data_IF_680559369234
#
_entry.id   IF_680559369234
#
_cell.length_a   1.000
_cell.length_b   1.000
_cell.length_c   1.000
_cell.angle_alpha   90.00
_cell.angle_beta   90.00
_cell.angle_gamma   90.00
#
_symmetry.space_group_name_H-M   'P 1'
#
loop_
_entity.id
_entity.type
_entity.pdbx_description
1 polymer ?
#
# COMPACT_ATOMS: atom_id res chain seq x y z
N UNK A 1 -33.23 11.34 -34.22
CA UNK A 1 -32.67 12.09 -33.37
C UNK A 1 -31.93 11.44 -32.37
N UNK A 2 -30.55 10.05 -32.85
CA UNK A 2 -30.11 9.18 -31.52
C UNK A 2 -29.54 10.44 -30.30
N UNK A 3 -30.78 9.62 -28.99
CA UNK A 3 -30.29 9.91 -27.66
C UNK A 3 -28.95 9.48 -27.30
N UNK A 4 -27.64 10.08 -27.99
CA UNK A 4 -26.23 9.82 -26.42
C UNK A 4 -26.71 10.21 -25.39
N UNK A 5 -27.03 8.34 -24.58
CA UNK A 5 -27.15 8.35 -23.16
C UNK A 5 -25.24 8.87 -22.87
N UNK A 6 -25.17 9.80 -22.91
CA UNK A 6 -24.13 9.99 -21.79
C UNK A 6 -24.02 9.52 -20.29
N UNK A 7 -23.40 7.94 -20.38
CA UNK A 7 -23.17 7.28 -18.91
C UNK A 7 -21.94 8.36 -18.33
N UNK A 8 -22.77 9.39 -17.00
CA UNK A 8 -21.57 9.72 -16.43
C UNK A 8 -20.58 8.55 -15.99
N UNK A 9 -19.72 8.56 -16.39
CA UNK A 9 -18.56 7.65 -15.46
C UNK A 9 -18.59 8.05 -14.05
N UNK A 10 -19.49 7.05 -13.61
CA UNK A 10 -19.08 7.20 -12.37
C UNK A 10 -17.70 6.57 -11.64
N UNK A 11 -16.76 7.73 -10.86
CA UNK A 11 -15.58 7.25 -10.89
C UNK A 11 -15.69 6.61 -9.44
N UNK A 12 -15.49 5.71 -9.19
CA UNK A 12 -15.90 4.77 -8.04
C UNK A 12 -14.09 4.94 -7.41
N UNK A 13 -14.59 5.10 -5.97
CA UNK A 13 -13.13 4.70 -4.92
C UNK A 13 -12.43 3.70 -5.56
N UNK A 14 -11.33 3.48 -4.73
CA UNK A 14 -10.33 1.96 -5.37
C UNK A 14 -11.19 1.35 -4.93
N UNK A 15 -11.59 0.25 -5.97
CA UNK A 15 -12.65 -0.78 -5.88
C UNK A 15 -11.71 -2.04 -5.57
N UNK A 16 -12.06 -2.70 -4.62
CA UNK A 16 -11.30 -3.53 -4.31
C UNK A 16 -10.99 -4.77 -5.26
N UNK A 17 -11.34 -4.95 -6.52
CA UNK A 17 -11.03 -5.27 -7.65
C UNK A 17 -9.81 -5.06 -8.14
N UNK A 18 -9.92 -3.74 -8.26
CA UNK A 18 -8.93 -2.56 -8.83
C UNK A 18 -7.55 -2.82 -7.78
N UNK A 19 -7.75 -2.78 -6.44
CA UNK A 19 -6.84 -2.79 -5.92
C UNK A 19 -6.05 -4.18 -5.83
N UNK A 20 -7.02 -5.32 -5.66
CA UNK A 20 -6.60 -6.46 -5.74
C UNK A 20 -6.11 -7.07 -7.49
N UNK A 21 -6.52 -6.15 -8.23
CA UNK A 21 -5.46 -6.42 -9.77
C UNK A 21 -4.62 -5.74 -9.73
N UNK A 22 -3.81 -4.63 -9.31
CA UNK A 22 -3.03 -3.71 -8.71
C UNK A 22 -1.56 -4.79 -7.98
N UNK A 23 -2.59 -5.37 -7.05
CA UNK A 23 -1.26 -6.02 -6.02
C UNK A 23 -1.40 -7.23 -6.79
N UNK A 24 -1.96 -7.74 -8.15
CA UNK A 24 -1.59 -9.26 -8.55
C UNK A 24 -2.18 -10.30 -7.80
N UNK A 25 -3.84 -9.83 -6.91
CA UNK A 25 -3.75 -10.86 -6.58
C UNK A 25 -3.51 -11.76 -5.58
N UNK A 26 -2.49 -11.04 -4.75
CA UNK A 26 -1.41 -12.28 -4.17
C UNK A 26 -2.20 -12.65 -3.07
N UNK A 27 -3.43 -11.73 -2.19
CA UNK A 27 -3.85 -12.14 -1.05
C UNK A 27 -5.40 -12.84 -1.11
N UNK A 28 -5.81 -13.40 -0.73
CA UNK A 28 -7.33 -13.09 -0.55
C UNK A 28 -8.66 -11.81 -0.57
N UNK A 29 -9.60 -11.49 -1.36
CA UNK A 29 -10.49 -10.43 -1.47
C UNK A 29 -10.26 -10.37 0.08
N UNK A 30 -11.20 -11.03 1.01
CA UNK A 30 -11.50 -10.59 2.59
C UNK A 30 -10.27 -9.55 2.95
N UNK A 31 -8.98 -10.08 2.95
CA UNK A 31 -7.48 -9.83 3.26
C UNK A 31 -7.49 -8.17 2.69
N UNK A 32 -8.16 -8.06 1.27
CA UNK A 32 -7.42 -6.35 0.67
C UNK A 32 -8.74 -5.51 1.07
N UNK A 33 -9.66 -6.29 1.55
CA UNK A 33 -11.26 -5.83 2.24
C UNK A 33 -10.36 -5.01 3.41
N UNK A 34 -9.82 -5.82 3.86
CA UNK A 34 -9.19 -5.30 5.08
C UNK A 34 -8.24 -4.42 5.28
N UNK A 35 -7.21 -4.15 4.20
CA UNK A 35 -6.19 -3.07 3.65
C UNK A 35 -6.92 -1.97 3.18
N UNK A 36 -8.04 -2.31 2.65
CA UNK A 36 -8.67 -1.08 1.43
C UNK A 36 -8.61 -0.18 2.19
N UNK A 37 -9.31 0.58 2.79
CA UNK A 37 -9.54 1.60 3.62
C UNK A 37 -8.16 2.52 4.29
N UNK A 38 -7.06 1.78 4.51
CA UNK A 38 -6.07 2.29 5.08
C UNK A 38 -4.88 2.38 4.14
N UNK A 39 -5.37 1.00 3.30
CA UNK A 39 -4.02 1.90 1.53
C UNK A 39 -4.82 3.38 1.09
N UNK A 40 -6.07 3.50 1.01
CA UNK A 40 -6.56 4.75 0.20
C UNK A 40 -6.61 6.02 1.49
N UNK A 41 -6.21 5.68 2.68
CA UNK A 41 -6.19 6.66 3.52
C UNK A 41 -4.54 7.03 3.29
N UNK A 42 -3.37 6.05 3.38
CA UNK A 42 -2.46 6.34 2.98
C UNK A 42 -2.10 7.18 1.58
N UNK A 43 -2.54 6.86 0.68
CA UNK A 43 -2.57 7.58 -0.16
C UNK A 43 -2.88 9.10 -0.44
N UNK A 44 -3.69 8.96 0.19
CA UNK A 44 -4.50 10.61 0.59
C UNK A 44 -3.19 11.60 1.46
N UNK A 45 -2.71 10.91 2.41
CA UNK A 45 -1.77 11.21 3.21
C UNK A 45 -0.97 11.81 2.55
N UNK A 46 -0.30 10.96 1.89
CA UNK A 46 0.78 11.19 1.05
C UNK A 46 0.90 12.19 -0.54
N UNK A 47 -0.29 12.48 -0.80
CA UNK A 47 -0.77 13.72 -1.99
C UNK A 47 -0.32 12.50 -3.16
N UNK A 48 -0.70 11.18 -2.83
CA UNK A 48 -1.23 10.44 -4.28
C UNK A 48 -2.79 10.46 -5.00
N UNK A 49 -2.73 11.77 -5.70
CA UNK A 49 -3.80 11.97 -6.11
C UNK A 49 -4.22 12.04 -7.20
N UNK A 50 -2.80 11.01 -8.00
CA UNK A 50 -3.19 11.31 -9.75
C UNK A 50 -2.71 10.18 -10.16
N UNK A 51 -3.38 9.67 -11.24
CA UNK A 51 -2.75 8.34 -12.17
C UNK A 51 -1.54 7.85 -11.80
N UNK A 52 -0.31 8.89 -12.26
CA UNK A 52 0.98 8.55 -12.02
C UNK A 52 1.50 8.06 -10.84
N UNK A 53 1.11 8.97 -10.05
CA UNK A 53 1.50 8.78 -9.20
C UNK A 53 1.27 7.55 -8.27
N UNK A 54 -0.57 7.21 -8.46
CA UNK A 54 -1.23 6.39 -7.61
C UNK A 54 -0.08 4.86 -8.05
N UNK A 55 -0.13 4.73 -9.97
CA UNK A 55 0.90 3.81 -10.66
C UNK A 55 2.01 3.73 -9.91
N UNK A 56 2.77 4.64 -9.59
CA UNK A 56 4.23 4.14 -9.15
C UNK A 56 4.50 3.91 -7.70
N UNK A 57 3.07 4.18 -6.46
CA UNK A 57 2.98 4.01 -5.30
C UNK A 57 2.58 2.38 -5.05
N UNK A 58 1.38 2.72 -5.90
CA UNK A 58 1.45 0.72 -6.37
C UNK A 58 2.13 -0.22 -6.81
N UNK A 59 2.90 0.16 -7.62
CA UNK A 59 3.95 -0.65 -8.15
C UNK A 59 4.97 -0.74 -7.35
N UNK A 60 5.53 -0.16 -6.42
CA UNK A 60 6.49 -0.25 -5.47
C UNK A 60 6.11 -0.69 -4.02
N UNK A 61 5.49 -0.41 -3.34
CA UNK A 61 4.55 -1.02 -2.21
C UNK A 61 3.95 -2.61 -2.61
N UNK A 62 3.72 -2.56 -3.83
CA UNK A 62 3.54 -4.16 -4.71
C UNK A 62 4.42 -4.97 -4.67
N UNK A 63 5.68 -4.57 -4.70
CA UNK A 63 6.99 -5.00 -4.88
C UNK A 63 7.75 -5.20 -3.82
N UNK A 64 7.70 -4.60 -2.98
CA UNK A 64 8.37 -4.24 -1.36
C UNK A 64 7.51 -5.42 -0.61
N UNK A 65 6.23 -5.37 -0.78
CA UNK A 65 5.40 -6.44 0.45
C UNK A 65 4.37 -7.47 -0.70
N UNK A 66 5.57 -7.69 -1.56
CA UNK A 66 4.64 -9.42 -2.70
C UNK A 66 3.45 -9.07 -2.68
N UNK A 67 2.46 -7.63 -3.09
CA UNK A 67 1.03 -7.38 -3.35
C UNK A 67 0.74 -7.48 -1.64
N UNK A 68 1.23 -6.79 -0.67
CA UNK A 68 0.46 -6.30 0.35
C UNK A 68 0.30 -8.14 1.61
N UNK A 69 1.13 -8.94 0.77
CA UNK A 69 1.00 -10.26 1.47
C UNK A 69 1.91 -9.95 2.51
N UNK A 70 3.25 -9.38 2.69
CA UNK A 70 4.12 -9.33 4.21
C UNK A 70 4.04 -7.63 4.31
N UNK A 71 3.74 -7.64 5.88
CA UNK A 71 3.65 -6.44 6.99
C UNK A 71 5.13 -6.51 7.57
N UNK A 72 5.68 -7.61 7.77
CA UNK A 72 6.92 -7.83 8.41
C UNK A 72 7.54 -8.90 7.40
N UNK A 73 9.03 -8.74 7.72
CA UNK A 73 10.32 -9.38 6.44
C UNK A 73 9.85 -10.51 7.12
N UNK A 74 9.78 -11.59 6.30
CA UNK A 74 10.59 -13.08 6.99
C UNK A 74 11.75 -13.13 7.57
N UNK A 75 12.63 -12.60 7.32
CA UNK A 75 13.76 -13.02 7.77
C UNK A 75 13.99 -12.76 9.32
N UNK A 76 14.50 -13.20 9.79
CA UNK A 76 15.15 -13.30 11.42
C UNK A 76 15.16 -11.23 12.08
N UNK A 77 16.01 -10.69 10.87
CA UNK A 77 16.34 -9.32 11.16
C UNK A 77 18.01 -9.21 11.83
N UNK A 78 18.82 -10.92 12.03
CA UNK A 78 19.69 -10.73 12.51
C UNK A 78 21.40 -10.16 11.49
N UNK A 79 20.68 -10.35 10.14
CA UNK A 79 21.40 -9.67 9.54
C UNK A 79 21.74 -7.88 9.72
N UNK A 80 20.68 -7.61 10.58
CA UNK A 80 20.73 -6.12 10.61
C UNK A 80 21.65 -5.50 11.79
N UNK A 81 21.70 -6.41 12.53
CA UNK A 81 22.47 -6.89 14.25
C UNK A 81 24.21 -5.91 13.57
N UNK A 82 24.14 -4.53 14.67
CA UNK A 82 25.52 -4.29 14.70
C UNK A 82 25.69 -3.08 13.23
N UNK A 83 24.24 -3.06 12.76
CA UNK A 83 24.64 -2.00 11.07
C UNK A 83 24.50 -0.66 11.89
N UNK A 84 25.89 0.04 12.04
CA UNK A 84 25.93 1.43 12.39
C UNK A 84 24.81 2.48 11.62
N UNK A 85 24.79 2.03 9.88
CA UNK A 85 23.95 2.79 9.05
C UNK A 85 22.53 2.79 9.31
N UNK A 86 22.21 1.51 9.90
CA UNK A 86 21.12 2.00 10.04
C UNK A 86 20.18 2.42 11.84
N UNK A 87 21.37 2.29 12.41
CA UNK A 87 21.58 2.91 14.16
C UNK A 87 21.42 2.28 14.97
N UNK A 88 21.76 0.45 14.77
CA UNK A 88 21.49 -0.47 15.56
C UNK A 88 22.71 -0.52 16.01
N UNK A 89 23.14 0.34 17.47
CA UNK A 89 23.77 0.41 18.00
C UNK A 89 24.13 -0.34 19.12
N UNK A 90 22.85 -0.92 19.93
CA UNK A 90 23.09 -1.66 21.33
C UNK A 90 22.45 -3.46 20.47
N UNK A 91 23.01 -3.87 21.23
CA UNK A 91 22.63 -5.59 21.29
C UNK A 91 21.05 -6.03 21.26
N UNK A 92 20.73 -6.53 20.26
CA UNK A 92 19.16 -7.24 19.98
C UNK A 92 18.42 -6.15 18.89
N UNK A 93 19.12 -4.63 18.42
CA UNK A 93 18.60 -4.39 17.85
C UNK A 93 18.06 -4.68 16.37
N UNK A 94 19.13 -5.38 15.80
CA UNK A 94 18.61 -6.46 14.24
C UNK A 94 17.12 -6.91 14.54
N UNK A 95 16.93 -7.55 15.22
CA UNK A 95 15.56 -8.45 15.57
C UNK A 95 14.59 -7.29 15.61
N UNK A 96 14.93 -6.60 16.74
CA UNK A 96 13.77 -5.72 17.18
C UNK A 96 13.27 -4.63 16.32
N UNK A 97 14.43 -4.14 15.14
CA UNK A 97 13.92 -3.43 14.32
C UNK A 97 14.36 -3.46 13.05
N UNK A 98 13.75 -4.91 12.91
CA UNK A 98 13.74 -5.98 11.20
C UNK A 98 12.56 -4.73 10.91
N UNK A 99 12.37 -5.27 9.08
CA UNK A 99 11.66 -4.93 8.32
C UNK A 99 9.94 -5.04 8.80
N UNK A 100 9.46 -3.94 8.55
CA UNK A 100 7.39 -3.64 8.60
C UNK A 100 7.19 -2.82 7.41
N UNK A 101 6.34 -3.18 7.43
CA UNK A 101 5.02 -2.29 6.66
C UNK A 101 5.18 -2.64 5.19
N UNK A 102 4.44 -1.83 4.25
CA UNK A 102 4.80 -2.63 2.73
C UNK A 102 6.19 -1.67 2.13
N UNK A 103 6.68 -0.98 2.86
CA UNK A 103 7.51 -0.25 2.43
C UNK A 103 9.02 -0.57 3.11
N UNK A 104 8.83 -1.44 3.85
CA UNK A 104 9.75 -1.95 5.00
C UNK A 104 11.01 -1.35 5.94
N UNK A 105 10.43 -0.65 6.72
CA UNK A 105 11.32 0.12 7.53
C UNK A 105 12.03 -0.65 8.53
N UNK A 106 13.18 -0.81 8.61
CA UNK A 106 14.34 -0.89 8.90
C UNK A 106 15.04 -0.35 9.63
N UNK A 107 15.97 -0.52 11.05
CA UNK A 107 16.82 0.25 12.00
C UNK A 107 16.10 0.97 12.59
N UNK A 108 16.95 1.09 14.09
CA UNK A 108 16.72 2.00 15.16
C UNK A 108 16.45 3.31 14.49
N UNK A 109 17.35 3.52 13.98
CA UNK A 109 17.47 5.07 13.12
C UNK A 109 16.11 5.45 12.65
N UNK A 110 15.39 4.52 11.90
CA UNK A 110 14.32 4.92 11.03
C UNK A 110 13.28 5.03 11.97
N UNK A 111 12.75 3.76 12.64
CA UNK A 111 12.04 3.74 13.72
C UNK A 111 11.55 4.72 14.53
N UNK A 112 13.15 5.33 14.99
CA UNK A 112 13.12 6.24 15.82
C UNK A 112 12.37 7.79 14.90
N UNK A 113 12.87 8.11 13.47
CA UNK A 113 12.50 8.82 12.74
C UNK A 113 11.12 9.06 12.56
N UNK A 114 10.09 7.96 12.36
CA UNK A 114 9.45 7.57 12.18
C UNK A 114 8.29 7.97 12.96
N UNK A 115 8.87 7.65 14.36
CA UNK A 115 7.77 7.81 15.60
C UNK A 115 7.82 9.28 15.76
N UNK A 116 8.81 10.37 15.61
CA UNK A 116 8.97 11.74 15.71
C UNK A 116 7.79 12.35 14.77
N UNK A 117 8.21 11.92 13.42
CA UNK A 117 7.36 12.64 12.60
C UNK A 117 6.04 12.33 12.76
N UNK A 118 5.24 10.88 12.81
CA UNK A 118 4.17 10.75 13.01
C UNK A 118 3.30 11.15 14.24
N UNK A 119 4.29 11.40 15.10
CA UNK A 119 3.93 12.18 16.64
C UNK A 119 3.60 13.82 16.41
N UNK A 120 4.47 14.45 15.74
CA UNK A 120 3.95 16.10 15.30
C UNK A 120 3.01 15.75 14.50
N UNK A 121 2.43 15.18 13.80
CA UNK A 121 1.28 14.94 13.43
C UNK A 121 0.09 14.23 13.97
N UNK A 122 -0.29 13.64 15.12
CA UNK A 122 -0.65 13.27 16.29
C UNK A 122 -0.80 12.15 15.96
N UNK A 123 -0.33 11.31 15.25
CA UNK A 123 -0.79 10.15 14.50
C UNK A 123 -0.40 8.77 15.75
N UNK A 124 0.37 9.59 16.90
CA UNK A 124 1.22 8.37 17.67
C UNK A 124 0.79 9.29 18.78
N UNK A 125 0.91 8.67 20.00
CA UNK A 125 0.90 9.59 21.31
C UNK A 125 2.29 9.74 22.27
N UNK A 126 3.44 9.01 21.14
CA UNK A 126 4.30 9.41 21.75
C UNK A 126 5.38 9.50 20.47
N UNK A 127 6.65 11.05 20.58
CA UNK A 127 7.88 10.40 19.86
C UNK A 127 8.44 9.63 19.25
N UNK A 128 8.40 8.38 20.23
CA UNK A 128 9.30 6.74 20.85
C UNK A 128 8.51 6.11 20.27
N UNK A 129 7.38 5.99 20.09
CA UNK A 129 5.98 4.78 19.82
C UNK A 129 6.70 3.62 19.02
N UNK A 130 7.36 3.91 18.17
CA UNK A 130 7.65 2.75 17.32
C UNK A 130 8.82 2.46 18.00
N UNK A 131 9.59 2.88 18.52
CA UNK A 131 11.19 2.76 19.03
C UNK A 131 10.84 1.88 20.35
N UNK A 132 9.59 1.78 20.93
CA UNK A 132 9.18 1.33 22.21
C UNK A 132 8.20 0.15 21.74
N UNK A 133 7.08 0.28 20.91
CA UNK A 133 6.56 -1.05 19.96
C UNK A 133 6.52 -1.00 18.88
N UNK A 134 8.09 -1.72 18.08
CA UNK A 134 8.04 -1.70 17.07
C UNK A 134 7.19 -2.89 16.28
N UNK A 135 6.66 -3.94 16.62
CA UNK A 135 5.79 -4.32 16.08
C UNK A 135 4.42 -4.09 15.89
N UNK A 136 4.62 -2.94 16.57
CA UNK A 136 2.98 -2.03 15.64
C UNK A 136 2.92 -1.79 14.40
N UNK A 137 4.09 -1.71 14.08
CA UNK A 137 4.36 -0.91 12.56
C UNK A 137 3.94 -2.15 11.58
N UNK A 138 3.59 -3.60 12.04
CA UNK A 138 3.53 -4.59 11.23
C UNK A 138 1.84 -4.76 11.57
N UNK A 139 0.71 -4.39 11.96
CA UNK A 139 -0.33 -4.08 12.13
C UNK A 139 -0.59 -2.86 11.34
N UNK A 140 -2.55 -3.75 11.12
CA UNK A 140 -3.50 -2.87 10.31
C UNK A 140 -3.22 -1.43 10.29
N UNK A 141 -3.57 -1.08 11.09
CA UNK A 141 -3.66 0.60 12.10
C UNK A 141 -2.17 1.11 11.95
N UNK A 142 -0.98 0.56 11.60
CA UNK A 142 -0.12 1.43 11.71
C UNK A 142 1.04 1.30 10.57
N UNK A 143 0.88 0.27 9.93
CA UNK A 143 1.97 -0.39 8.51
C UNK A 143 1.97 0.66 7.61
N UNK A 144 1.16 1.39 7.23
CA UNK A 144 1.42 2.19 6.25
C UNK A 144 1.83 3.43 6.56
N UNK A 145 2.12 4.25 7.84
CA UNK A 145 2.30 5.03 8.13
C UNK A 145 3.76 5.05 7.57
N UNK A 146 4.78 4.01 7.84
CA UNK A 146 5.95 3.94 7.08
C UNK A 146 6.45 4.50 5.88
N UNK A 147 4.95 3.98 5.02
CA UNK A 147 5.02 4.20 3.85
C UNK A 147 4.78 5.65 3.13
N UNK A 148 3.72 6.16 3.87
CA UNK A 148 3.21 7.57 3.67
C UNK A 148 4.58 8.45 4.75
N UNK A 149 5.04 8.31 5.76
CA UNK A 149 6.44 8.75 5.83
C UNK A 149 7.94 9.04 4.79
N UNK A 150 8.22 7.43 4.52
CA UNK A 150 9.14 7.70 3.22
C UNK A 150 8.81 8.30 2.31
N UNK A 151 7.85 7.74 1.46
CA UNK A 151 6.83 8.94 0.70
C UNK A 151 7.29 10.08 0.50
N UNK A 152 6.57 10.94 1.74
CA UNK A 152 6.90 12.28 1.96
C UNK A 152 8.00 13.18 2.25
N UNK A 153 8.72 12.37 2.74
CA UNK A 153 9.93 12.69 3.37
C UNK A 153 11.31 12.69 1.97
N UNK A 154 10.97 11.75 1.60
CA UNK A 154 11.78 11.31 -0.04
C UNK A 154 11.14 12.50 -1.35
N UNK A 155 10.73 12.85 -1.00
CA UNK A 155 9.85 13.59 -1.92
C UNK A 155 9.25 13.12 -3.10
N UNK A 156 8.84 11.41 -3.31
CA UNK A 156 8.54 10.76 -4.40
C UNK A 156 7.52 11.12 -5.11
N UNK A 157 6.39 12.19 -4.96
CA UNK A 157 5.79 12.14 -6.07
C UNK A 157 6.56 13.20 -7.03
N UNK A 158 7.72 14.12 -7.05
CA UNK A 158 8.29 14.32 -8.06
C UNK A 158 8.57 13.15 -8.99
N UNK A 159 9.24 12.35 -9.27
CA UNK A 159 9.64 11.04 -9.64
C UNK A 159 8.52 10.29 -10.35
N UNK A 160 7.14 10.41 -9.34
CA UNK A 160 6.14 9.96 -9.93
C UNK A 160 5.34 10.78 -10.98
N UNK A 161 5.31 11.68 -10.76
CA UNK A 161 4.81 12.62 -11.56
C UNK A 161 5.33 12.53 -12.99
N UNK A 162 7.04 12.50 -12.98
CA UNK A 162 7.52 12.22 -14.44
C UNK A 162 7.40 10.80 -15.09
N UNK A 163 6.74 10.13 -14.23
CA UNK A 163 7.13 8.53 -14.56
C UNK A 163 7.83 8.00 -14.18
N UNK A 164 9.39 8.77 -13.57
CA UNK A 164 10.40 7.91 -13.66
C UNK A 164 10.59 7.24 -12.49
N UNK A 165 10.54 5.65 -13.06
CA UNK A 165 10.45 4.35 -12.51
C UNK A 165 11.63 4.12 -11.98
N UNK A 166 12.75 4.83 -12.59
CA UNK A 166 14.36 4.06 -12.35
C UNK A 166 14.73 5.38 -10.82
N UNK A 167 14.58 6.52 -11.02
CA UNK A 167 14.77 7.56 -9.73
C UNK A 167 13.98 6.85 -8.46
N UNK A 168 12.84 6.70 -8.93
CA UNK A 168 11.78 6.19 -7.56
C UNK A 168 12.55 4.40 -6.87
N UNK A 169 12.68 3.65 -7.63
CA UNK A 169 13.44 2.58 -7.16
C UNK A 169 14.65 2.72 -6.60
N UNK A 170 15.77 3.86 -7.44
CA UNK A 170 16.82 4.44 -6.97
C UNK A 170 16.43 5.06 -5.19
N UNK A 171 15.68 5.71 -5.30
CA UNK A 171 15.31 6.36 -3.83
C UNK A 171 15.16 5.28 -2.71
N UNK A 172 13.76 4.52 -2.93
CA UNK A 172 13.54 3.07 -2.00
C UNK A 172 14.52 2.19 -1.82
N UNK A 173 15.08 1.54 -2.79
CA UNK A 173 15.62 0.30 -2.75
C UNK A 173 17.58 0.57 -2.16
N UNK A 174 18.06 2.07 -2.95
CA UNK A 174 18.94 2.27 -2.52
C UNK A 174 19.88 2.25 -3.86
N UNK A 175 19.17 1.42 -5.01
CA UNK A 175 19.57 0.62 -6.37
C UNK A 175 18.91 0.08 -6.65
N UNK A 176 18.89 -0.50 -8.27
CA UNK A 176 17.98 -0.78 -8.98
C UNK A 176 17.73 -2.51 -9.00
N UNK A 177 17.58 -2.99 -7.63
CA UNK A 177 17.33 -4.49 -7.20
C UNK A 177 15.56 -4.78 -7.47
N UNK A 178 15.31 -5.77 -7.98
CA UNK A 178 13.95 -5.63 -8.51
C UNK A 178 13.54 -4.85 -9.36
N UNK A 179 14.28 -4.19 -10.43
CA UNK A 179 13.67 -2.99 -11.45
C UNK A 179 12.73 -3.48 -12.01
N UNK A 180 12.79 -5.07 -12.82
CA UNK A 180 12.48 -5.32 -13.93
C UNK A 180 10.67 -5.94 -13.29
N UNK A 181 10.51 -6.39 -12.14
CA UNK A 181 9.24 -6.72 -11.60
C UNK A 181 8.47 -5.70 -11.40
N UNK A 182 9.41 -4.32 -10.74
CA UNK A 182 8.77 -3.13 -10.52
C UNK A 182 7.87 -2.72 -11.90
N UNK A 183 8.93 -2.71 -12.86
CA UNK A 183 8.43 -2.60 -14.58
C UNK A 183 7.36 -2.80 -14.86
N UNK A 184 6.90 -4.43 -14.27
CA UNK A 184 5.69 -5.31 -14.78
C UNK A 184 4.89 -4.89 -13.74
N UNK A 185 5.27 -4.50 -12.66
CA UNK A 185 3.80 -3.63 -11.64
C UNK A 185 3.34 -2.43 -12.18
N UNK A 186 4.49 -1.75 -12.36
CA UNK A 186 3.88 -0.18 -12.96
C UNK A 186 3.54 -0.12 -14.07
N UNK A 187 3.51 -0.94 -15.42
CA UNK A 187 2.86 -1.11 -16.52
C UNK A 187 1.48 -1.60 -15.79
N UNK A 188 1.27 -2.50 -15.15
CA UNK A 188 -0.36 -3.04 -14.60
C UNK A 188 -0.83 -1.92 -14.00
N UNK A 189 -0.21 -1.11 -13.28
CA UNK A 189 -0.60 -0.05 -12.30
C UNK A 189 -0.75 1.03 -13.04
N UNK A 190 -0.81 1.48 -14.71
CA UNK A 190 -0.58 2.38 -15.24
C UNK A 190 -1.83 2.23 -16.07
N UNK A 191 -2.10 0.36 -16.44
CA UNK A 191 -2.93 0.66 -17.10
C UNK A 191 -4.55 0.48 -16.38
N UNK A 192 -4.43 0.57 -14.97
CA UNK A 192 -5.36 0.79 -14.17
C UNK A 192 -6.14 2.80 -14.44
N UNK A 193 -4.83 3.39 -14.79
CA UNK A 193 -5.34 4.82 -14.72
C UNK A 193 -5.87 5.15 -13.47
N UNK A 194 -6.85 6.41 -13.55
CA UNK A 194 -8.11 7.02 -13.03
C UNK A 194 -8.06 6.02 -11.91
N UNK A 195 -8.52 4.37 -11.79
CA UNK A 195 -9.45 3.68 -11.31
C UNK A 195 -8.30 3.58 -9.84
N UNK A 196 -7.40 3.62 -10.06
CA UNK A 196 -6.55 3.54 -8.80
C UNK A 196 -6.46 5.24 -7.74
N UNK A 197 -6.91 6.32 -8.46
CA UNK A 197 -7.29 7.07 -7.66
C UNK A 197 -8.33 7.23 -6.97
N UNK A 198 -7.28 7.62 -5.14
CA UNK A 198 -8.31 7.49 -4.38
C UNK A 198 -8.94 8.66 -4.19
N UNK A 199 -10.48 8.46 -4.08
CA UNK A 199 -11.66 9.44 -4.49
C UNK A 199 -11.43 10.56 -3.32
N UNK A 200 -11.87 12.08 -3.21
CA UNK A 200 -12.02 12.82 -2.00
C UNK A 200 -13.43 12.16 -1.22
N UNK A 201 -13.36 12.32 0.01
CA UNK A 201 -14.26 11.78 0.52
C UNK A 201 -15.62 12.65 0.40
N UNK A 202 -16.56 12.55 0.18
CA UNK A 202 -17.97 12.88 -0.13
C UNK A 202 -18.11 13.35 0.83
N UNK A 203 -18.46 14.58 0.99
CA UNK A 203 -19.44 15.86 1.94
C UNK A 203 -20.14 15.14 2.77
N UNK A 204 -20.47 15.35 3.83
CA UNK A 204 -21.40 15.33 4.81
C UNK A 204 -22.71 14.98 4.52
N UNK A 205 -23.16 16.38 3.11
CA UNK A 205 -24.26 16.70 2.21
C UNK A 205 -24.16 15.91 1.43
N UNK A 206 -23.18 15.09 0.67
CA UNK A 206 -23.00 14.14 -0.51
C UNK A 206 -23.35 12.76 0.23
N UNK A 207 -22.99 12.41 0.91
CA UNK A 207 -22.78 10.93 1.75
C UNK A 207 -24.65 10.83 2.03
N UNK A 208 -25.13 11.58 2.65
CA UNK A 208 -26.46 11.65 2.61
C UNK A 208 -27.75 11.78 1.66
N UNK A 209 -26.78 12.28 0.20
CA UNK A 209 -27.75 12.21 -0.86
C UNK A 209 -27.30 10.73 -1.92
N UNK A 210 -26.44 9.87 -1.48
CA UNK A 210 -26.16 8.66 -1.57
C UNK A 210 -26.83 7.45 -1.33
N UNK A 211 -26.94 7.70 -0.29
CA UNK A 211 -27.70 6.73 1.00
C UNK A 211 -28.70 6.19 0.31
N UNK A 212 -29.98 6.74 0.11
CA UNK A 212 -31.15 6.29 -0.75
C UNK A 212 -30.92 5.57 -2.04
N UNK A 213 -30.15 6.09 -2.76
CA UNK A 213 -29.67 4.99 -4.01
C UNK A 213 -29.16 4.03 -3.87
N UNK A 214 -28.28 3.99 -2.64
CA UNK A 214 -27.75 2.47 -2.36
C UNK A 214 -28.41 1.93 -1.92
N UNK A 215 -29.31 2.45 -1.00
CA UNK A 215 -30.87 1.12 -0.07
C UNK A 215 -31.40 0.41 -1.62
N UNK A 216 -31.67 1.35 -2.73
CA UNK A 216 -32.32 1.15 -3.93
C UNK A 216 -31.98 -0.06 -4.59
N UNK A 217 -30.56 0.21 -4.88
CA UNK A 217 -29.98 -1.15 -5.57
C UNK A 217 -29.68 -2.11 -5.16
N UNK A 218 -29.60 -2.07 -3.49
CA UNK A 218 -29.35 -3.32 -2.38
C UNK A 218 -30.75 -4.03 -2.38
N UNK A 219 -31.56 -3.42 -2.18
CA UNK A 219 -33.33 -3.97 -2.74
C UNK A 219 -33.27 -4.65 -3.54
N UNK A 220 -32.78 -4.28 -5.05
CA UNK A 220 -32.73 -4.59 -6.10
C UNK A 220 -32.10 -5.77 -6.31
N UNK A 221 -31.09 -6.16 -5.92
CA UNK A 221 -29.80 -7.08 -6.17
C UNK A 221 -30.72 -8.35 -5.23
N UNK A 222 -31.46 -8.27 -4.17
CA UNK A 222 -31.81 -9.38 -3.01
C UNK A 222 -33.34 -10.27 -3.68
N UNK A 223 -33.70 -9.80 -5.46
CA UNK A 223 -34.90 -10.65 -6.00
C UNK A 223 -34.08 -11.63 -6.97
N UNK A 224 -33.05 -11.61 -7.34
CA UNK A 224 -32.22 -12.25 -8.51
C UNK A 224 -31.64 -13.52 -7.95
N UNK A 225 -31.42 -14.09 -6.79
CA UNK A 225 -30.34 -15.02 -6.38
C UNK A 225 -31.24 -16.47 -6.29
N UNK A 226 -31.02 -17.20 -7.59
CA UNK A 226 -31.29 -18.76 -8.03
C UNK A 226 -29.98 -19.34 -8.07
N UNK A 227 -29.47 -20.33 -7.42
CA UNK A 227 -28.07 -21.07 -7.35
C UNK A 227 -27.85 -21.78 -8.30
N UNK A 228 -26.67 -22.47 -8.57
CA UNK A 228 -25.80 -23.57 -8.82
C UNK A 228 -24.54 -23.95 -8.18
N UNK A 229 -24.11 -25.38 -8.43
CA UNK A 229 -23.01 -25.83 -7.72
C UNK A 229 -21.77 -26.16 -8.32
N UNK A 230 -20.51 -25.91 -7.62
CA UNK A 230 -19.61 -27.11 -7.23
C UNK A 230 -18.58 -27.25 -8.65
N UNK A 231 -17.51 -27.08 -8.18
CA UNK A 231 -16.22 -27.89 -9.23
C UNK A 231 -14.76 -27.56 -9.46
N UNK A 232 -14.17 -27.97 -8.80
CA UNK A 232 -12.54 -28.13 -8.56
C UNK A 232 -11.44 -28.32 -9.77
N UNK A 233 -9.87 -28.00 -9.41
CA UNK A 233 -9.19 -27.19 -9.08
C UNK A 233 -7.90 -27.06 -9.75
N UNK A 234 -6.81 -25.82 -9.23
CA UNK A 234 -5.54 -25.96 -9.66
C UNK A 234 -4.69 -25.01 -9.15
N UNK A 235 -3.97 -25.50 -8.13
CA UNK A 235 -3.27 -24.84 -7.28
C UNK A 235 -1.95 -25.10 -8.59
N UNK A 236 -1.35 -23.53 -8.38
CA UNK A 236 0.62 -23.69 -9.55
C UNK A 236 1.80 -22.86 -7.96
N UNK A 237 2.57 -23.52 -8.13
CA UNK A 237 3.54 -23.33 -6.56
C UNK A 237 3.94 -21.68 -6.75
N UNK A 238 4.43 -21.91 -5.46
CA UNK A 238 5.52 -20.25 -5.27
C UNK A 238 6.41 -20.15 -5.86
N UNK A 239 7.06 -19.14 -6.26
CA UNK A 239 8.08 -18.60 -7.13
C UNK A 239 9.10 -17.83 -5.76
N UNK A 240 9.82 -18.39 -6.19
CA UNK A 240 11.34 -18.30 -4.70
C UNK A 240 11.69 -16.66 -4.59
N UNK A 241 11.85 -16.85 -3.63
CA UNK A 241 11.74 -15.49 -2.37
C UNK A 241 12.90 -14.77 -2.90
N UNK A 242 12.46 -13.26 -2.90
CA UNK A 242 13.91 -12.31 -3.65
C UNK A 242 14.33 -11.75 -1.80
N UNK A 243 15.43 -12.28 -1.47
CA UNK A 243 15.97 -11.89 -0.10
C UNK A 243 15.88 -10.25 0.07
N UNK A 244 15.74 -10.03 1.41
CA UNK A 244 15.48 -8.43 1.68
C UNK A 244 16.60 -7.32 1.86
N UNK A 245 16.07 -6.55 0.97
CA UNK A 245 17.17 -5.46 0.94
C UNK A 245 17.93 -5.10 1.97
N UNK A 246 19.58 -4.76 1.59
CA UNK A 246 20.18 -4.71 2.70
C UNK A 246 20.36 -3.48 2.93
N UNK A 247 19.42 -2.17 2.33
CA UNK A 247 19.83 -0.88 2.42
C UNK A 247 18.49 0.48 2.92
N UNK A 248 17.77 -0.37 3.72
CA UNK A 248 17.02 0.37 4.28
C UNK A 248 16.67 0.03 6.35
#
# INVERSE_FOLDING_TARGET
>A
MCYFVNRSEEVFPVDLGTLSEAMGGTVSLERYVALLPHFEQAMKEADVTTAPRAAMWCAQLGHESVGLKYMEEIASGDAYEGRTDLGNTQPGDGRRFKGRGPIQVTGRANYAALSRWAHQRSLVPTPTFFVDNPAALASLDYAFYGAVWFWVTHDLNGPADRRDLEATTKIINGGFNGLDDRRIRYQRCSALGNRLVPQPHPTEGEEARRQPEVDRLATARQSDGGGCSSGHPQCVAPLEHPSANPWM
#
